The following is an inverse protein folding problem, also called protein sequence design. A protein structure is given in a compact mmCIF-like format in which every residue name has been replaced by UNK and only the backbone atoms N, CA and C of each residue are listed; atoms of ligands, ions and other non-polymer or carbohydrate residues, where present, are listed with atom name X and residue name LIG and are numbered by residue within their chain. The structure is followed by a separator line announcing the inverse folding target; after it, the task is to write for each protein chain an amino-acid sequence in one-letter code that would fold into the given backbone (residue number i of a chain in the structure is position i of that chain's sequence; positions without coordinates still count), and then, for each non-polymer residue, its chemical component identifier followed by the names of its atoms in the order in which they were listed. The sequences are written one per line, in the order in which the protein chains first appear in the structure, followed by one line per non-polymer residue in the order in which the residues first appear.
data_IF_637509861482
#
_entry.id   IF_637509861482
#
_cell.length_a   1.000
_cell.length_b   1.000
_cell.length_c   1.000
_cell.angle_alpha   90.00
_cell.angle_beta   90.00
_cell.angle_gamma   90.00
#
_symmetry.space_group_name_H-M   'P 1'
#
loop_
_entity.id
_entity.type
_entity.pdbx_description
1 polymer ?
#
# COMPACT_ATOMS: atom_id res chain seq x y z
N UNK A 1 -14.70 -25.07 12.93
CA UNK A 1 -13.28 -24.36 14.03
C UNK A 1 -12.20 -24.10 12.67
N UNK A 2 -11.78 -23.63 12.26
CA UNK A 2 -10.74 -23.78 11.43
C UNK A 2 -9.68 -22.97 11.85
N UNK A 3 -8.75 -22.86 12.55
CA UNK A 3 -7.73 -21.96 12.83
C UNK A 3 -6.66 -21.73 11.96
N UNK A 4 -7.25 -20.36 11.55
CA UNK A 4 -6.25 -19.92 10.76
C UNK A 4 -4.73 -19.56 11.22
N UNK A 5 -3.62 -20.30 10.72
CA UNK A 5 -2.37 -20.15 10.77
C UNK A 5 -2.36 -18.70 10.52
N UNK A 6 -1.61 -17.46 11.04
CA UNK A 6 -1.16 -16.32 10.88
C UNK A 6 -0.06 -16.50 9.79
N UNK A 7 -0.17 -16.42 8.75
CA UNK A 7 0.99 -15.84 7.93
C UNK A 7 0.95 -14.60 8.31
N UNK A 8 2.41 -14.43 8.68
CA UNK A 8 2.63 -12.75 8.30
C UNK A 8 2.69 -12.16 6.63
N UNK A 9 1.62 -11.97 5.89
CA UNK A 9 1.70 -11.14 5.23
C UNK A 9 2.61 -9.49 5.32
N UNK A 10 3.89 -10.01 4.95
CA UNK A 10 4.60 -8.83 4.47
C UNK A 10 4.83 -8.67 2.98
N UNK A 11 3.60 -8.42 2.30
CA UNK A 11 3.15 -7.86 1.54
C UNK A 11 2.80 -6.71 0.42
N UNK A 12 2.62 -5.68 1.42
CA UNK A 12 2.06 -4.68 1.72
C UNK A 12 2.97 -3.12 1.51
N UNK A 13 3.94 -2.46 0.94
CA UNK A 13 3.91 -1.81 0.33
C UNK A 13 5.60 -0.97 -0.29
N UNK A 14 5.04 -1.71 -1.56
CA UNK A 14 5.85 -1.46 -2.99
C UNK A 14 5.32 -1.00 -4.09
N UNK A 15 4.84 0.48 -3.33
CA UNK A 15 4.31 1.60 -4.27
C UNK A 15 5.02 2.58 -4.85
N UNK A 16 5.26 2.52 -5.79
CA UNK A 16 5.81 3.67 -6.90
C UNK A 16 7.02 4.20 -6.24
N UNK A 17 8.32 3.92 -6.92
CA UNK A 17 9.74 4.14 -7.00
C UNK A 17 9.38 5.66 -8.20
N UNK A 18 9.21 6.40 -8.04
CA UNK A 18 10.22 7.56 -8.85
C UNK A 18 11.23 7.54 -8.59
N UNK A 19 12.25 7.65 -9.45
CA UNK A 19 13.44 7.84 -9.38
C UNK A 19 14.22 8.79 -8.53
N UNK A 20 14.78 8.68 -7.46
CA UNK A 20 15.61 9.56 -6.88
C UNK A 20 17.07 9.24 -6.55
N UNK A 21 17.79 9.78 -7.42
CA UNK A 21 19.17 9.47 -7.31
C UNK A 21 19.85 9.78 -5.93
N UNK A 22 19.38 9.08 -5.21
CA UNK A 22 20.71 9.32 -3.92
C UNK A 22 20.19 8.64 -2.40
N UNK A 23 20.39 6.98 -2.98
CA UNK A 23 21.23 6.14 -1.75
C UNK A 23 22.09 4.98 -2.56
N UNK A 24 23.11 5.55 -2.67
CA UNK A 24 24.24 4.55 -3.51
C UNK A 24 24.21 3.08 -2.16
N UNK A 25 23.72 2.32 -2.94
CA UNK A 25 23.57 1.12 -2.29
C UNK A 25 24.83 0.85 -1.79
N UNK A 26 25.16 0.56 -0.81
CA UNK A 26 26.24 0.19 -0.08
C UNK A 26 26.77 -1.56 -0.72
N UNK A 27 25.83 -1.81 -1.15
CA UNK A 27 26.28 -3.53 -2.12
C UNK A 27 26.51 -3.49 -2.96
N UNK A 28 26.33 -2.25 -4.15
CA UNK A 28 27.11 -2.35 -5.42
C UNK A 28 28.09 -2.49 -5.72
N UNK A 29 29.09 -2.88 -4.76
CA UNK A 29 30.76 -3.04 -4.75
C UNK A 29 30.56 -4.50 -4.13
N UNK A 30 30.07 -5.69 -3.50
CA UNK A 30 29.96 -6.73 -3.22
C UNK A 30 29.53 -8.08 -4.81
N UNK A 31 30.62 -8.56 -5.04
CA UNK A 31 30.51 -9.86 -6.11
C UNK A 31 30.10 -10.95 -5.49
N UNK A 32 30.39 -11.12 -4.05
CA UNK A 32 30.16 -12.30 -3.65
C UNK A 32 28.87 -12.03 -1.95
N UNK A 33 27.95 -13.47 -1.60
CA UNK A 33 27.44 -13.25 -0.37
C UNK A 33 28.37 -13.31 0.87
N UNK A 34 29.70 -13.73 0.93
CA UNK A 34 30.77 -14.03 1.95
C UNK A 34 31.23 -11.93 2.11
N UNK A 35 31.72 -11.53 0.70
CA UNK A 35 31.90 -10.21 0.86
C UNK A 35 31.06 -9.05 1.73
N UNK A 36 29.74 -9.55 1.20
CA UNK A 36 28.28 -8.65 1.86
C UNK A 36 28.27 -9.18 3.33
N UNK A 37 28.47 -10.26 3.27
CA UNK A 37 28.65 -10.53 5.26
C UNK A 37 29.82 -9.63 5.84
N UNK A 38 31.14 -9.72 5.62
CA UNK A 38 32.47 -9.15 6.22
C UNK A 38 32.19 -7.49 6.35
N UNK A 39 31.35 -6.55 5.04
CA UNK A 39 31.34 -5.31 5.05
C UNK A 39 30.44 -4.99 5.44
N UNK A 40 29.36 -6.14 6.24
CA UNK A 40 27.63 -5.57 7.07
C UNK A 40 28.22 -6.01 8.62
N UNK A 41 29.39 -6.33 8.92
CA UNK A 41 29.37 -6.93 9.85
C UNK A 41 29.18 -6.16 11.58
N UNK A 42 29.74 -4.81 11.18
CA UNK A 42 29.96 -4.48 12.25
C UNK A 42 27.96 -3.35 11.93
N UNK A 43 27.05 -3.65 11.15
CA UNK A 43 25.76 -2.93 11.30
C UNK A 43 25.04 -4.02 12.09
N UNK A 44 24.10 -3.21 12.64
CA UNK A 44 23.01 -3.71 13.12
C UNK A 44 22.72 -4.83 12.55
N UNK A 45 21.70 -5.95 13.68
CA UNK A 45 21.31 -7.43 12.85
C UNK A 45 20.50 -7.18 11.88
N UNK A 46 18.84 -6.23 11.84
CA UNK A 46 18.28 -5.94 11.05
C UNK A 46 19.07 -5.67 9.50
N UNK A 47 20.09 -4.46 9.78
CA UNK A 47 19.96 -3.92 8.60
C UNK A 47 21.46 -4.86 7.63
N UNK A 48 22.04 -5.51 8.57
CA UNK A 48 22.95 -6.43 7.84
C UNK A 48 21.96 -7.09 7.04
N UNK A 49 20.84 -7.98 7.87
CA UNK A 49 20.04 -9.13 7.46
C UNK A 49 19.52 -8.72 5.61
N UNK A 50 19.04 -6.94 6.15
CA UNK A 50 18.36 -5.71 5.07
C UNK A 50 19.32 -6.17 3.67
N UNK A 51 20.70 -5.82 3.94
CA UNK A 51 21.79 -5.68 3.03
C UNK A 51 22.37 -7.14 2.30
N UNK A 52 22.05 -8.31 2.79
CA UNK A 52 21.72 -8.99 2.50
C UNK A 52 21.25 -9.80 1.53
N UNK A 53 19.84 -9.50 2.02
CA UNK A 53 18.67 -9.80 1.23
C UNK A 53 18.76 -9.14 -0.44
N UNK A 54 19.04 -7.74 -0.06
CA UNK A 54 19.15 -6.64 -1.01
C UNK A 54 20.22 -7.27 -2.04
N UNK A 55 21.25 -7.96 -1.76
CA UNK A 55 22.50 -8.25 -2.58
C UNK A 55 21.56 -9.90 -3.48
N UNK A 56 21.33 -10.31 -2.47
CA UNK A 56 20.49 -11.76 -3.22
C UNK A 56 19.66 -11.28 -3.77
N UNK A 57 18.59 -10.43 -3.44
CA UNK A 57 17.40 -10.18 -4.64
C UNK A 57 17.96 -9.13 -6.34
N UNK A 58 19.04 -8.47 -6.42
CA UNK A 58 20.27 -8.30 -6.97
C UNK A 58 20.42 -9.02 -8.27
N UNK A 59 20.61 -10.28 -7.87
CA UNK A 59 21.43 -11.25 -8.46
C UNK A 59 19.94 -12.27 -9.07
N UNK A 60 19.12 -11.89 -8.42
CA UNK A 60 17.84 -12.74 -9.76
C UNK A 60 17.58 -11.91 -10.58
N UNK A 61 16.77 -12.80 -11.78
CA UNK A 61 16.09 -12.12 -13.66
C UNK A 61 14.77 -10.51 -12.35
N UNK A 62 15.28 -9.59 -13.67
CA UNK A 62 14.44 -8.44 -12.91
C UNK A 62 12.58 -9.52 -12.85
N UNK A 63 12.28 -10.16 -13.38
CA UNK A 63 10.92 -11.09 -13.30
C UNK A 63 10.56 -11.34 -11.99
N UNK A 64 11.05 -12.09 -11.70
CA UNK A 64 11.70 -12.95 -10.56
C UNK A 64 12.47 -11.75 -8.93
N UNK A 65 12.70 -10.55 -9.29
CA UNK A 65 12.85 -9.69 -7.80
C UNK A 65 11.36 -9.03 -7.91
N UNK A 66 10.06 -9.22 -8.45
CA UNK A 66 9.15 -8.62 -8.01
C UNK A 66 8.07 -9.85 -7.76
N UNK A 67 8.67 -11.16 -7.68
CA UNK A 67 7.96 -12.22 -7.14
C UNK A 67 7.18 -11.98 -5.98
N UNK A 68 5.72 -12.30 -5.95
CA UNK A 68 5.29 -12.31 -4.49
C UNK A 68 5.48 -13.32 -3.33
N UNK A 69 6.50 -14.60 -4.07
CA UNK A 69 7.01 -15.26 -3.09
C UNK A 69 8.00 -15.48 -2.92
N UNK A 70 8.91 -13.64 -2.90
CA UNK A 70 10.37 -13.39 -2.50
C UNK A 70 10.83 -13.74 -1.86
N UNK A 71 9.70 -13.80 -0.09
CA UNK A 71 10.51 -13.91 1.00
C UNK A 71 10.57 -15.42 1.44
N UNK A 72 9.69 -16.14 0.57
CA UNK A 72 9.82 -17.74 0.72
C UNK A 72 10.26 -17.95 -0.39
N UNK A 73 11.32 -17.71 -1.42
CA UNK A 73 12.56 -17.76 -1.98
C UNK A 73 13.80 -17.41 -1.28
N UNK A 74 13.73 -16.31 -0.65
CA UNK A 74 14.77 -16.06 0.10
C UNK A 74 15.01 -16.88 1.52
N UNK A 75 13.96 -17.44 2.29
CA UNK A 75 13.82 -18.19 3.02
C UNK A 75 14.85 -19.42 2.25
N UNK A 76 14.35 -19.77 1.26
CA UNK A 76 14.98 -21.43 0.73
C UNK A 76 16.45 -20.86 0.97
N UNK A 77 16.88 -20.00 -0.05
CA UNK A 77 18.44 -19.35 -0.25
C UNK A 77 19.09 -19.00 1.34
N UNK A 78 18.86 -18.75 2.04
CA UNK A 78 19.35 -18.98 3.61
C UNK A 78 19.59 -20.14 4.20
N UNK A 79 18.55 -21.36 3.72
CA UNK A 79 18.74 -22.54 4.03
C UNK A 79 19.61 -23.32 3.55
N UNK A 80 19.64 -22.62 1.65
CA UNK A 80 20.87 -23.67 0.98
C UNK A 80 22.02 -22.94 1.16
N UNK A 81 22.30 -22.18 2.11
CA UNK A 81 23.56 -21.70 2.69
C UNK A 81 23.49 -21.91 4.20
N UNK A 82 23.27 -23.17 4.46
CA UNK A 82 23.60 -23.68 5.65
C UNK A 82 23.00 -23.32 6.73
N UNK A 83 21.60 -22.16 6.66
CA UNK A 83 20.62 -21.50 7.78
C UNK A 83 19.98 -22.92 8.63
N UNK A 84 19.75 -22.83 9.34
CA UNK A 84 18.61 -23.90 10.14
C UNK A 84 17.35 -22.72 9.93
N UNK A 85 16.24 -23.76 10.05
CA UNK A 85 14.85 -23.24 9.84
C UNK A 85 14.66 -22.00 10.67
N UNK A 86 14.74 -22.25 12.06
CA UNK A 86 14.65 -20.99 12.95
C UNK A 86 15.78 -19.83 12.56
N UNK A 87 16.52 -19.73 11.85
CA UNK A 87 17.83 -18.77 11.68
C UNK A 87 17.02 -17.80 10.44
N UNK A 88 16.92 -18.74 9.41
CA UNK A 88 16.05 -18.33 7.86
C UNK A 88 15.39 -17.37 8.41
N UNK A 89 14.09 -18.10 9.42
CA UNK A 89 12.96 -17.62 9.76
C UNK A 89 13.77 -16.03 10.64
N UNK A 90 13.93 -16.06 11.18
CA UNK A 90 14.37 -14.87 11.85
C UNK A 90 15.05 -13.96 11.39
N UNK A 91 15.83 -14.11 10.42
CA UNK A 91 16.25 -13.51 9.48
C UNK A 91 15.29 -12.70 8.42
N UNK A 92 14.48 -13.51 7.80
CA UNK A 92 13.30 -13.30 7.38
C UNK A 92 12.20 -12.03 8.23
N UNK A 93 12.12 -12.36 9.35
CA UNK A 93 11.16 -11.34 10.01
C UNK A 93 12.22 -10.13 10.10
N UNK A 94 13.16 -9.65 9.97
CA UNK A 94 14.12 -8.80 10.23
C UNK A 94 14.39 -8.33 9.07
N UNK A 95 14.58 -8.84 7.96
CA UNK A 95 14.10 -7.98 6.66
C UNK A 95 12.59 -7.43 6.28
N UNK A 96 12.12 -8.27 6.79
CA UNK A 96 10.27 -7.71 6.65
C UNK A 96 10.34 -6.22 7.40
N UNK A 97 10.61 -6.34 8.93
CA UNK A 97 10.91 -4.94 9.82
C UNK A 97 11.65 -4.35 9.41
N UNK A 98 12.71 -4.41 9.03
CA UNK A 98 13.66 -2.93 7.94
C UNK A 98 13.15 -2.64 6.58
N UNK A 99 12.16 -3.32 5.98
CA UNK A 99 11.72 -2.98 4.73
C UNK A 99 10.58 -2.54 5.10
N UNK A 100 9.49 -2.57 6.11
CA UNK A 100 8.44 -1.66 6.28
C UNK A 100 8.88 -0.41 7.12
N UNK A 101 9.65 -0.62 8.08
CA UNK A 101 10.29 0.71 8.42
C UNK A 101 10.78 1.68 7.82
N UNK A 102 11.52 1.13 6.55
CA UNK A 102 11.91 2.31 5.05
C UNK A 102 10.99 2.41 4.24
N UNK A 103 9.67 1.52 4.40
CA UNK A 103 8.74 2.28 3.44
C UNK A 103 8.32 3.05 4.12
N UNK A 104 7.85 3.17 5.04
CA UNK A 104 7.34 4.14 6.12
C UNK A 104 7.77 5.31 5.82
N UNK A 105 9.57 5.30 6.16
CA UNK A 105 10.28 6.68 6.29
C UNK A 105 9.88 7.31 4.92
N UNK A 106 9.83 6.56 3.54
CA UNK A 106 9.94 6.95 2.40
C UNK A 106 8.88 7.43 1.99
N UNK A 107 7.80 6.82 2.82
CA UNK A 107 6.25 7.74 2.50
C UNK A 107 6.19 9.12 3.39
N UNK A 108 6.53 9.02 4.49
CA UNK A 108 6.60 10.14 5.43
C UNK A 108 7.50 11.24 4.35
N UNK A 109 8.57 10.83 3.76
CA UNK A 109 8.88 11.97 3.37
C UNK A 109 8.47 12.60 2.24
N UNK A 110 7.62 11.69 1.33
CA UNK A 110 6.58 11.85 0.20
C UNK A 110 5.81 12.53 0.25
N UNK A 111 4.76 12.28 1.31
CA UNK A 111 3.56 12.60 1.94
C UNK A 111 3.40 14.05 2.65
N UNK A 112 4.72 14.46 3.13
CA UNK A 112 5.11 15.56 4.18
C UNK A 112 6.24 16.54 3.08
N UNK A 113 6.48 16.06 1.42
CA UNK A 113 7.41 16.76 1.17
C UNK A 113 6.57 18.33 0.73
N UNK A 114 7.66 19.61 0.95
CA UNK A 114 6.99 20.70 0.78
C UNK A 114 6.24 21.29 -0.76
N UNK A 115 6.58 20.40 -1.49
CA UNK A 115 5.99 20.71 -2.86
C UNK A 115 5.91 19.21 -3.18
N UNK A 116 5.13 18.74 -2.97
CA UNK A 116 4.52 17.37 -3.19
C UNK A 116 4.06 16.89 -5.38
N UNK A 117 5.01 15.59 -5.18
CA UNK A 117 5.20 15.43 -6.59
C UNK A 117 3.02 14.43 -7.26
N UNK A 118 2.46 14.69 -6.14
CA UNK A 118 0.92 14.22 -6.50
C UNK A 118 0.13 14.91 -6.21
N UNK A 119 -1.27 14.93 -6.33
CA UNK A 119 -2.37 15.54 -6.48
C UNK A 119 -2.57 16.02 -4.82
N UNK A 120 -2.80 17.28 -4.46
CA UNK A 120 -3.90 17.55 -3.18
C UNK A 120 -4.82 17.67 -3.18
N UNK A 121 -5.45 17.89 -4.11
CA UNK A 121 -7.00 17.81 -4.48
C UNK A 121 -7.38 16.52 -4.03
N UNK A 122 -8.96 16.24 -3.89
CA UNK A 122 -9.55 14.89 -3.38
C UNK A 122 -9.20 14.34 -4.84
N UNK A 123 -9.23 12.71 -4.52
CA UNK A 123 -9.63 12.01 -6.35
C UNK A 123 -10.81 12.29 -6.44
N UNK A 124 -10.81 12.47 -7.99
CA UNK A 124 -12.19 12.81 -8.66
C UNK A 124 -12.93 11.84 -8.91
N UNK A 125 -12.28 10.16 -9.43
CA UNK A 125 -13.33 9.22 -9.06
C UNK A 125 -14.31 9.32 -7.78
N UNK A 126 -13.75 9.69 -6.43
CA UNK A 126 -13.83 9.36 -5.63
C UNK A 126 -15.09 10.20 -5.10
N UNK A 127 -15.14 11.59 -5.85
CA UNK A 127 -15.59 12.86 -5.53
C UNK A 127 -16.98 12.89 -6.23
N UNK A 128 -17.02 11.78 -7.58
CA UNK A 128 -18.19 11.61 -8.35
C UNK A 128 -19.30 10.43 -7.87
N UNK A 129 -18.30 9.34 -6.76
CA UNK A 129 -18.99 8.70 -6.31
C UNK A 129 -19.77 9.28 -4.91
N UNK A 130 -18.79 9.55 -4.34
CA UNK A 130 -19.61 10.18 -2.96
C UNK A 130 -20.57 11.56 -3.09
N UNK A 131 -20.35 12.49 -4.18
CA UNK A 131 -21.02 13.63 -4.60
C UNK A 131 -23.03 12.94 -4.82
N UNK A 132 -23.04 11.76 -5.03
CA UNK A 132 -24.40 11.08 -5.34
C UNK A 132 -24.88 10.32 -4.32
N UNK A 133 -24.06 10.49 -3.11
CA UNK A 133 -24.51 9.61 -1.76
C UNK A 133 -25.24 10.35 -1.09
N UNK A 134 -25.73 9.90 -0.14
CA UNK A 134 -26.23 10.49 1.33
C UNK A 134 -25.14 10.28 2.52
N UNK A 135 -24.16 11.47 2.92
CA UNK A 135 -23.23 11.10 3.91
C UNK A 135 -23.60 10.61 5.08
N UNK A 136 -22.53 9.22 5.59
CA UNK A 136 -22.69 8.78 6.05
C UNK A 136 -21.53 8.03 7.07
N UNK A 137 -20.83 6.65 7.37
CA UNK A 137 -19.46 6.52 8.00
C UNK A 137 -18.61 6.22 6.48
N UNK A 138 -17.46 6.59 6.70
CA UNK A 138 -16.42 6.58 5.77
C UNK A 138 -15.10 6.36 6.44
N UNK A 139 -14.56 5.31 5.68
CA UNK A 139 -13.18 4.96 5.94
C UNK A 139 -12.02 5.23 4.67
N UNK A 140 -11.06 6.13 5.37
CA UNK A 140 -10.09 6.33 3.99
C UNK A 140 -8.76 5.29 4.09
N UNK A 141 -8.05 4.64 3.64
CA UNK A 141 -7.50 3.56 3.67
C UNK A 141 -6.19 3.80 3.06
N UNK A 142 -4.80 4.04 3.74
CA UNK A 142 -3.88 4.93 3.39
C UNK A 142 -4.41 6.11 3.20
N UNK A 143 -4.91 6.64 4.23
CA UNK A 143 -4.95 8.63 3.76
C UNK A 143 -4.58 9.44 3.77
N UNK A 144 -2.95 9.30 3.42
CA UNK A 144 -1.56 9.83 3.46
C UNK A 144 -2.20 11.69 4.27
N UNK A 145 -1.20 12.42 3.70
CA UNK A 145 -1.85 13.62 4.19
C UNK A 145 -3.62 13.93 4.12
N UNK A 146 -4.17 13.29 4.57
CA UNK A 146 -6.05 13.18 4.59
C UNK A 146 -6.44 13.96 3.76
N UNK A 147 -5.71 14.25 1.92
CA UNK A 147 -6.64 14.77 0.97
C UNK A 147 -8.45 14.60 0.69
N UNK A 148 -8.62 13.41 0.37
CA UNK A 148 -9.50 12.42 1.05
C UNK A 148 -10.50 12.52 2.01
N UNK A 149 -10.24 11.82 2.86
CA UNK A 149 -10.83 12.43 4.42
C UNK A 149 -11.26 13.68 4.24
N UNK A 150 -10.67 14.61 4.60
CA UNK A 150 -10.82 15.96 4.42
C UNK A 150 -12.24 16.24 3.49
N UNK A 151 -11.91 16.34 2.55
CA UNK A 151 -13.05 16.44 1.66
C UNK A 151 -14.39 16.14 1.56
N UNK A 152 -14.00 14.54 2.35
CA UNK A 152 -15.25 13.77 2.43
C UNK A 152 -16.19 14.22 3.86
N UNK A 153 -15.17 14.67 4.74
CA UNK A 153 -15.96 15.68 6.12
C UNK A 153 -16.39 17.12 5.88
N UNK A 154 -15.51 17.54 4.75
CA UNK A 154 -15.85 18.64 3.99
C UNK A 154 -17.88 18.15 3.51
N UNK A 155 -18.18 17.47 3.10
CA UNK A 155 -18.82 16.61 2.56
C UNK A 155 -20.00 16.39 3.45
N UNK A 156 -20.00 15.92 4.98
CA UNK A 156 -20.87 16.04 6.03
C UNK A 156 -20.49 14.27 6.41
N UNK A 157 -19.69 13.87 6.05
CA UNK A 157 -19.22 12.16 6.34
C UNK A 157 -18.39 12.34 6.96
N UNK A 158 -18.85 10.99 8.26
CA UNK A 158 -18.22 10.87 9.89
C UNK A 158 -16.93 9.93 9.28
N UNK A 159 -15.52 10.88 8.70
CA UNK A 159 -14.92 9.72 8.30
C UNK A 159 -13.69 9.53 9.43
N UNK A 160 -12.76 8.24 8.86
CA UNK A 160 -11.94 7.77 10.03
C UNK A 160 -10.75 7.48 9.03
N UNK A 161 -9.70 7.71 8.97
CA UNK A 161 -8.73 7.12 8.16
C UNK A 161 -7.71 7.03 8.73
N UNK A 162 -6.66 6.09 8.44
CA UNK A 162 -5.44 5.32 8.93
C UNK A 162 -4.25 5.24 7.71
N UNK A 163 -3.08 5.58 8.01
CA UNK A 163 -2.15 4.75 7.66
C UNK A 163 -0.93 5.06 8.18
N UNK A 164 0.15 3.66 7.91
CA UNK A 164 0.93 4.08 8.62
C UNK A 164 2.58 5.23 8.88
N UNK A 165 2.14 5.85 8.25
CA UNK A 165 3.14 7.23 7.70
C UNK A 165 2.92 8.56 8.82
N UNK A 166 3.59 8.25 9.93
CA UNK A 166 2.90 9.07 11.50
C UNK A 166 2.84 10.48 10.85
N UNK A 167 4.25 10.90 10.51
CA UNK A 167 4.20 12.42 9.69
C UNK A 167 3.04 12.75 8.99
N UNK A 168 2.95 11.84 7.85
CA UNK A 168 1.72 11.91 7.29
C UNK A 168 0.21 12.34 7.78
N UNK A 169 -0.20 11.29 8.62
CA UNK A 169 -0.92 11.19 9.99
C UNK A 169 -1.33 12.71 10.17
N UNK A 170 -0.09 12.93 10.93
CA UNK A 170 -0.09 14.32 12.25
C UNK A 170 -0.27 15.36 10.80
N UNK A 171 0.44 15.80 9.64
CA UNK A 171 -0.07 16.34 8.10
C UNK A 171 -1.50 16.35 8.17
N UNK A 172 -2.10 15.48 8.32
CA UNK A 172 -3.87 15.29 7.90
C UNK A 172 -4.78 15.94 9.06
N UNK A 173 -4.01 15.62 10.15
CA UNK A 173 -4.43 16.32 11.26
C UNK A 173 -4.67 17.73 11.78
N UNK A 174 -3.30 18.48 10.74
CA UNK A 174 -3.42 19.97 11.22
C UNK A 174 -4.13 20.15 9.44
N UNK A 175 -3.98 19.72 8.41
CA UNK A 175 -4.70 19.95 7.38
C UNK A 175 -5.93 20.08 7.54
N UNK A 176 -7.05 19.34 7.76
CA UNK A 176 -8.31 19.30 8.61
C UNK A 176 -8.93 20.03 9.41
N UNK A 177 -7.93 20.84 10.46
CA UNK A 177 -7.79 21.71 11.44
C UNK A 177 -7.67 23.02 11.03
N UNK A 178 -7.05 23.43 9.77
CA UNK A 178 -6.85 24.82 8.89
C UNK A 178 -8.50 24.36 7.66
N UNK A 179 -8.56 23.31 7.37
CA UNK A 179 -10.31 23.34 6.65
C UNK A 179 -11.25 23.25 7.27
N UNK A 180 -11.04 23.45 8.75
CA UNK A 180 -12.48 23.83 9.51
C UNK A 180 -13.23 22.41 9.55
N UNK A 181 -12.41 21.06 9.56
CA UNK A 181 -13.28 19.92 9.93
C UNK A 181 -12.53 18.72 10.52
N UNK A 182 -13.16 18.08 11.35
CA UNK A 182 -12.75 17.06 11.84
C UNK A 182 -12.52 15.89 11.40
N UNK A 183 -11.90 15.05 11.61
CA UNK A 183 -11.27 13.37 11.15
C UNK A 183 -10.21 12.70 12.35
N UNK A 184 -11.59 11.66 11.93
CA UNK A 184 -10.79 10.58 13.33
C UNK A 184 -9.76 9.73 12.60
N UNK A 185 -8.27 9.73 13.02
CA UNK A 185 -7.18 9.23 12.15
C UNK A 185 -6.79 8.33 13.31
N UNK A 186 -5.89 7.32 12.88
CA UNK A 186 -5.24 5.96 13.15
C UNK A 186 -3.96 5.93 12.74
N UNK A 187 -2.88 5.75 13.23
CA UNK A 187 -1.63 5.29 12.79
C UNK A 187 -1.61 3.93 12.82
N UNK A 188 -1.61 2.98 12.01
CA UNK A 188 -1.40 1.88 11.35
C UNK A 188 -1.25 1.38 10.05
N UNK A 189 -0.77 -0.03 9.91
CA UNK A 189 -0.76 -1.07 8.59
C UNK A 189 -2.40 -1.00 8.68
N UNK A 190 -2.65 -1.60 6.86
CA UNK A 190 -3.67 -2.64 6.71
C UNK A 190 -3.90 -3.39 7.77
N UNK A 191 -3.10 -4.55 7.60
CA UNK A 191 -3.28 -5.46 8.90
C UNK A 191 -3.17 -5.70 9.73
N UNK A 192 -2.78 -4.61 10.99
CA UNK A 192 -3.43 -3.78 12.08
C UNK A 192 -4.46 -2.89 12.23
N UNK A 193 -5.18 -2.74 11.51
CA UNK A 193 -6.00 -1.95 11.13
C UNK A 193 -7.59 -2.59 11.69
N UNK A 194 -8.61 -2.54 12.55
CA UNK A 194 -9.78 -3.10 12.78
C UNK A 194 -10.39 -2.61 11.83
N UNK A 195 -11.29 -3.25 10.71
CA UNK A 195 -12.33 -2.81 9.54
C UNK A 195 -13.83 -2.86 10.33
N UNK A 196 -13.62 -3.83 11.23
CA UNK A 196 -14.90 -3.97 11.72
C UNK A 196 -16.05 -4.88 10.85
N UNK A 197 -17.16 -4.94 11.50
CA UNK A 197 -18.59 -5.58 10.33
C UNK A 197 -19.54 -4.86 10.31
N UNK A 198 -19.77 -4.47 9.01
CA UNK A 198 -21.14 -3.50 8.98
C UNK A 198 -21.20 -2.48 9.40
N UNK A 199 -20.05 -1.63 9.35
CA UNK A 199 -19.05 -0.58 9.77
C UNK A 199 -19.14 0.59 9.24
N UNK A 200 -18.97 0.38 7.62
CA UNK A 200 -18.71 1.89 7.12
C UNK A 200 -19.54 1.81 5.46
N UNK A 201 -20.33 2.88 5.42
CA UNK A 201 -21.31 3.24 4.14
C UNK A 201 -20.99 3.49 2.84
N UNK A 202 -19.15 4.03 3.27
CA UNK A 202 -17.92 4.09 2.39
C UNK A 202 -16.49 3.72 2.82
N UNK A 203 -15.89 2.70 2.03
CA UNK A 203 -14.41 2.39 2.28
C UNK A 203 -13.73 2.66 0.92
N UNK A 204 -12.69 3.81 0.96
CA UNK A 204 -11.66 4.94 -0.46
C UNK A 204 -10.59 3.79 -0.37
N UNK A 205 -9.95 3.42 -1.20
CA UNK A 205 -8.72 2.92 -1.86
C UNK A 205 -8.43 3.67 -2.99
N UNK A 206 -7.68 4.52 -2.62
CA UNK A 206 -6.91 5.58 -3.71
C UNK A 206 -5.40 4.86 -3.88
N UNK A 207 -5.08 4.64 -4.64
CA UNK A 207 -3.78 3.63 -5.13
C UNK A 207 -3.44 2.84 -3.75
N UNK A 208 -3.95 2.18 -3.10
CA UNK A 208 -3.43 1.38 -1.72
C UNK A 208 -3.99 0.36 -2.11
N UNK A 209 -3.49 -0.78 -1.84
CA UNK A 209 -3.79 -2.34 -2.61
C UNK A 209 -5.15 -3.13 -1.98
N UNK A 210 -5.58 -3.72 -2.42
CA UNK A 210 -6.92 -4.26 -1.99
C UNK A 210 -6.78 -6.05 -2.36
N UNK A 211 -5.63 -6.60 -3.02
CA UNK A 211 -5.82 -8.07 -3.27
C UNK A 211 -5.84 -8.36 -1.22
N UNK A 212 -4.84 -8.33 -0.93
CA UNK A 212 -4.67 -8.72 0.52
C UNK A 212 -5.80 -9.47 1.30
N UNK A 213 -6.90 -8.52 1.83
CA UNK A 213 -7.99 -8.08 2.29
C UNK A 213 -9.68 -8.07 1.85
N UNK A 214 -9.81 -8.46 0.20
CA UNK A 214 -11.16 -8.13 0.10
C UNK A 214 -12.23 -8.88 0.50
N UNK A 215 -12.21 -9.66 1.43
CA UNK A 215 -13.36 -10.50 2.43
C UNK A 215 -13.57 -10.00 2.99
N UNK A 216 -12.42 -8.92 4.07
CA UNK A 216 -12.11 -8.05 5.69
C UNK A 216 -13.54 -7.03 4.79
N UNK A 217 -12.78 -5.98 3.52
CA UNK A 217 -13.50 -5.25 3.00
C UNK A 217 -15.04 -5.41 3.15
N UNK A 218 -14.69 -6.51 2.05
CA UNK A 218 -16.07 -6.56 1.83
C UNK A 218 -17.39 -6.93 3.17
N UNK A 219 -16.91 -7.87 4.33
CA UNK A 219 -17.65 -8.15 5.42
C UNK A 219 -17.80 -6.65 6.30
N UNK A 220 -16.71 -5.20 6.37
CA UNK A 220 -16.61 -4.08 6.72
C UNK A 220 -17.89 -3.31 6.64
N UNK A 221 -17.99 -3.04 5.07
CA UNK A 221 -19.51 -2.23 3.99
C UNK A 221 -20.66 -2.92 4.82
N UNK A 222 -21.45 -1.68 5.39
CA UNK A 222 -22.85 -1.89 5.85
C UNK A 222 -23.33 -2.50 4.78
N UNK A 223 -25.13 -3.02 4.38
CA UNK A 223 -25.95 -3.59 3.43
C UNK A 223 -25.84 -2.00 3.25
N UNK A 224 -25.79 -1.89 1.72
CA UNK A 224 -25.92 -0.65 0.60
C UNK A 224 -24.80 0.29 0.42
N UNK A 225 -23.53 -0.28 1.42
CA UNK A 225 -22.51 0.60 1.52
C UNK A 225 -21.29 0.02 0.35
N UNK A 226 -20.74 1.44 0.15
CA UNK A 226 -19.08 0.75 -1.40
C UNK A 226 -18.09 0.81 -1.06
N UNK A 227 -17.52 0.51 -1.56
CA UNK A 227 -16.16 0.35 -1.66
C UNK A 227 -15.33 0.98 -3.29
N UNK A 228 -14.67 1.84 -2.75
CA UNK A 228 -14.66 2.86 -4.06
C UNK A 228 -12.65 2.83 -4.07
N UNK A 229 -12.22 2.28 -5.51
CA UNK A 229 -10.81 1.78 -5.50
C UNK A 229 -10.80 3.09 -6.85
N UNK A 230 -9.77 3.04 -6.81
CA UNK A 230 -8.94 3.68 -8.29
C UNK A 230 -7.45 3.66 -8.06
N UNK A 231 -6.71 3.07 -9.20
CA UNK A 231 -4.98 1.91 -9.15
C UNK A 231 -4.90 1.80 -10.22
N UNK A 232 -3.60 1.70 -10.72
CA UNK A 232 -3.35 1.74 -12.03
C UNK A 232 -3.22 0.46 -12.57
N UNK A 233 -3.72 0.54 -13.79
CA UNK A 233 -3.87 -0.77 -14.87
C UNK A 233 -2.84 -1.23 -15.04
N UNK A 234 -2.42 -2.26 -15.41
CA UNK A 234 -1.07 -3.18 -16.14
C UNK A 234 -0.35 -2.59 -16.82
N UNK A 235 -0.73 -2.19 -17.47
CA UNK A 235 -0.36 -1.01 -18.59
C UNK A 235 0.48 0.01 -18.37
N UNK A 236 0.20 0.68 -17.35
CA UNK A 236 0.91 1.78 -16.77
C UNK A 236 2.61 1.61 -15.60
N UNK A 237 2.36 -0.15 -16.16
CA UNK A 237 4.11 -0.55 -15.35
C UNK A 237 4.98 -0.30 -16.42
N UNK A 238 4.70 -0.40 -17.71
CA UNK A 238 5.79 -0.52 -19.36
C UNK A 238 6.70 1.11 -19.21
N UNK A 239 7.92 0.70 -18.80
CA UNK A 239 8.20 1.91 -18.77
C UNK A 239 8.46 2.57 -16.84
N UNK A 240 7.80 1.95 -16.27
CA UNK A 240 7.54 2.57 -14.71
C UNK A 240 8.46 2.26 -13.71
N UNK A 241 8.14 2.50 -12.47
CA UNK A 241 8.26 1.85 -10.93
C UNK A 241 7.42 1.45 -10.52
N UNK A 242 6.24 1.39 -10.92
CA UNK A 242 4.98 1.25 -10.02
C UNK A 242 4.94 -0.45 -9.61
N UNK A 243 4.56 -0.09 -8.22
CA UNK A 243 4.67 -1.23 -7.39
C UNK A 243 3.05 -2.36 -7.56
N UNK A 244 3.55 -3.27 -7.68
CA UNK A 244 2.30 -4.04 -7.89
C UNK A 244 1.30 -4.40 -6.86
N UNK A 245 1.73 -4.15 -5.65
CA UNK A 245 0.37 -3.48 -4.80
C UNK A 245 -0.81 -2.68 -5.65
N UNK A 246 -0.45 -1.80 -6.31
CA UNK A 246 -1.74 -1.06 -6.70
C UNK A 246 -2.22 -1.09 -7.99
N UNK A 247 -1.37 -2.17 -8.84
CA UNK A 247 -1.14 -1.86 -10.25
C UNK A 247 -2.43 -3.50 -10.77
N UNK A 248 -3.42 -3.50 -11.27
CA UNK A 248 -4.60 -4.32 -11.62
C UNK A 248 -4.57 -4.98 -12.87
N UNK A 249 -4.76 -5.84 -13.49
CA UNK A 249 -5.05 -6.24 -14.80
C UNK A 249 -6.96 -5.91 -15.02
N UNK A 250 -6.80 -5.88 -16.26
CA UNK A 250 -8.81 -5.34 -16.64
C UNK A 250 -9.60 -6.61 -15.85
N UNK A 251 -10.61 -6.13 -15.52
CA UNK A 251 -11.95 -7.30 -15.01
C UNK A 251 -11.04 -7.40 -13.26
N UNK A 252 -10.20 -7.37 -12.87
CA UNK A 252 -10.02 -7.76 -12.08
C UNK A 252 -10.39 -7.38 -10.43
N UNK A 253 -10.04 -6.37 -10.52
CA UNK A 253 -10.97 -5.44 -9.37
C UNK A 253 -12.61 -6.26 -9.10
N UNK A 254 -13.68 -6.07 -10.32
CA UNK A 254 -14.32 -6.66 -10.02
C UNK A 254 -14.57 -8.12 -9.56
N UNK A 255 -13.25 -9.15 -9.98
CA UNK A 255 -13.54 -10.85 -9.47
C UNK A 255 -13.22 -10.70 -8.24
N UNK A 256 -12.01 -9.37 -7.76
CA UNK A 256 -11.46 -9.31 -6.34
C UNK A 256 -12.44 -9.42 -5.15
N UNK A 257 -14.00 -8.96 -5.49
CA UNK A 257 -15.17 -9.00 -4.71
C UNK A 257 -16.44 -9.17 -5.47
N UNK A 258 -16.37 -10.44 -5.62
CA UNK A 258 -17.20 -11.25 -5.86
C UNK A 258 -18.80 -11.10 -5.40
N UNK A 259 -18.96 -10.76 -4.02
CA UNK A 259 -20.13 -10.56 -3.47
C UNK A 259 -20.41 -8.85 -3.47
N UNK A 260 -19.75 -8.38 -4.40
CA UNK A 260 -20.51 -6.63 -4.30
C UNK A 260 -20.93 -6.65 -5.58
N UNK A 261 -22.13 -5.90 -5.99
CA UNK A 261 -22.59 -5.24 -6.96
C UNK A 261 -21.93 -4.28 -7.67
N UNK A 262 -21.76 -4.24 -9.18
CA UNK A 262 -20.93 -3.69 -9.47
C UNK A 262 -21.38 -2.62 -9.97
N UNK A 263 -21.34 -1.63 -9.24
CA UNK A 263 -21.80 0.10 -9.57
C UNK A 263 -21.81 0.96 -10.59
N UNK A 264 -20.13 0.67 -10.61
CA UNK A 264 -19.29 1.47 -11.93
C UNK A 264 -18.43 0.73 -11.82
N UNK A 265 -16.98 0.38 -13.45
CA UNK A 265 -16.10 0.06 -13.49
C UNK A 265 -15.64 0.36 -14.88
N UNK A 266 -14.67 1.02 -14.98
CA UNK A 266 -13.60 1.60 -16.13
C UNK A 266 -12.28 1.74 -15.98
N UNK A 267 -11.50 1.73 -17.18
CA UNK A 267 -10.37 1.53 -17.23
C UNK A 267 -9.90 3.29 -18.19
N UNK A 268 -9.79 4.02 -17.96
CA UNK A 268 -9.52 5.62 -18.08
C UNK A 268 -7.87 5.47 -18.97
N UNK A 269 -8.19 6.37 -19.91
CA UNK A 269 -6.51 6.96 -20.00
C UNK A 269 -6.83 7.89 -19.69
N UNK A 270 -5.83 8.68 -18.04
CA UNK A 270 -5.88 9.73 -17.67
C UNK A 270 -4.60 10.04 -16.87
N UNK A 271 -5.14 11.26 -16.44
CA UNK A 271 -3.60 11.57 -15.17
C UNK A 271 -4.10 11.45 -14.24
N UNK A 272 -2.94 10.25 -13.45
CA UNK A 272 -2.58 9.91 -12.50
C UNK A 272 -3.01 10.80 -11.05
N UNK A 273 -3.13 10.49 -10.03
CA UNK A 273 -2.87 11.40 -8.39
C UNK A 273 -1.41 11.69 -8.46
N UNK A 274 -0.62 10.69 -9.16
CA UNK A 274 0.95 10.58 -8.66
C UNK A 274 1.86 10.81 -9.83
N UNK A 275 1.34 12.27 -10.32
CA UNK A 275 1.73 13.02 -11.80
C UNK A 275 2.38 12.29 -12.93
N UNK A 276 1.55 11.01 -12.80
CA UNK A 276 1.49 10.25 -14.28
C UNK A 276 0.12 11.04 -15.54
N UNK A 277 1.10 11.34 -16.19
CA UNK A 277 0.28 11.69 -16.95
C UNK A 277 -0.63 10.30 -18.15
N UNK A 278 -1.55 10.68 -18.82
CA UNK A 278 -1.78 9.46 -20.16
C UNK A 278 -1.47 8.38 -19.73
N UNK A 279 -2.08 7.57 -18.87
CA UNK A 279 -1.74 5.99 -18.27
C UNK A 279 -2.93 5.70 -17.87
N UNK A 280 -3.19 4.39 -18.33
CA UNK A 280 -4.36 3.46 -17.86
C UNK A 280 -4.71 3.10 -16.16
N UNK A 281 -5.75 3.99 -16.02
CA UNK A 281 -6.06 3.80 -14.46
C UNK A 281 -7.32 2.56 -14.57
N UNK A 282 -7.79 1.99 -13.34
CA UNK A 282 -8.66 1.32 -12.70
C UNK A 282 -9.24 2.09 -11.86
N UNK A 283 -10.82 1.78 -12.41
CA UNK A 283 -11.51 2.62 -11.36
C UNK A 283 -12.41 1.93 -11.09
N UNK A 284 -13.11 1.48 -9.73
CA UNK A 284 -14.47 0.42 -9.51
C UNK A 284 -14.77 1.29 -8.05
N UNK A 285 -16.52 1.35 -8.75
CA UNK A 285 -17.27 1.26 -7.55
C UNK A 285 -18.26 -0.26 -7.24
N UNK A 286 -17.95 -0.82 -5.92
CA UNK A 286 -18.96 -2.48 -5.75
C UNK A 286 -19.61 -1.86 -4.08
N UNK A 287 -20.52 -1.97 -4.61
CA UNK A 287 -21.64 -1.92 -3.12
C UNK A 287 -22.39 -3.36 -2.79
N UNK A 288 -22.31 -3.18 -1.14
CA UNK A 288 -22.76 -4.59 -0.87
C UNK A 288 -24.06 -4.55 -1.09
N UNK A 289 -24.70 -5.78 -1.52
CA UNK A 289 -26.29 -6.02 -1.60
C UNK A 289 -27.17 -5.66 -0.31
N UNK A 290 -28.12 -5.56 0.24
CA UNK A 290 -29.11 -5.25 0.91
C UNK A 290 -29.03 -6.50 1.59
#
# INVERSE_FOLDING_TARGET
MRIYKRIPIVALLWCIVVATPHLQSTALWAQTPDEVDKHTASLPPDQRAYERFRFWRTQLPPEQQRDPNLMTRYRAYLKSRGRSDAEADAEVKLVNERGSRSEIERWNRILTAEKPHFSTKPNAFLVEIASARKPGTALDVGMGQGRNSIWLAQQGWDVTGFDPAEKAVALALENARKAGVQIKTEVKGMEDFDFGESRWDMIVLSYVGAREMPDVIQRALKPGGVVVVEAFHRDATKGSSIGEAVVFDTGELPALFPHLRVVRYEEPIATADFGLDQVRLVRYCGERPE
#
